data_IF_247593366370
#
_entry.id   IF_247593366370
#
_cell.length_a   1.000
_cell.length_b   1.000
_cell.length_c   1.000
_cell.angle_alpha   90.00
_cell.angle_beta   90.00
_cell.angle_gamma   90.00
#
_symmetry.space_group_name_H-M   'P 1'
#
loop_
_entity.id
_entity.type
_entity.pdbx_description
1 polymer ?
#
# COMPACT_ATOMS: atom_id res chain seq x y z
N UNK A 1 -10.09 -63.06 2.94
CA UNK A 1 -10.54 -61.72 3.45
C UNK A 1 -9.79 -60.61 2.23
N UNK A 2 -10.29 -60.46 1.16
CA UNK A 2 -9.78 -59.36 0.35
C UNK A 2 -9.89 -57.78 0.71
N UNK A 3 -9.03 -57.54 1.70
CA UNK A 3 -8.85 -56.33 2.52
C UNK A 3 -8.67 -55.19 1.08
N UNK A 4 -9.59 -54.10 0.97
CA UNK A 4 -9.56 -53.10 -0.17
C UNK A 4 -8.31 -52.53 0.54
N UNK A 5 -7.27 -51.92 -0.43
CA UNK A 5 -6.25 -50.82 -0.05
C UNK A 5 -6.14 -50.35 -0.68
N UNK A 6 -7.49 -48.90 -1.20
CA UNK A 6 -7.49 -48.00 -1.62
C UNK A 6 -6.19 -47.51 -1.89
N UNK A 7 -6.25 -46.37 -2.85
CA UNK A 7 -4.85 -45.43 -3.34
C UNK A 7 -4.08 -44.89 -2.18
N UNK A 8 -3.18 -45.04 -1.78
CA UNK A 8 -2.21 -44.52 -0.83
C UNK A 8 -2.70 -42.69 -1.27
N UNK A 9 -2.84 -41.83 -0.07
CA UNK A 9 -3.09 -40.62 -0.28
C UNK A 9 -1.59 -40.07 -0.45
N UNK A 10 -0.94 -39.46 -2.03
CA UNK A 10 -0.12 -38.40 -1.87
C UNK A 10 0.37 -37.84 -1.44
N UNK A 11 1.75 -37.37 -0.96
CA UNK A 11 1.73 -35.85 -0.17
C UNK A 11 1.50 -35.04 -1.38
N UNK A 12 0.63 -34.81 -2.25
CA UNK A 12 0.73 -33.86 -2.68
C UNK A 12 -1.18 -33.74 -2.48
N UNK A 13 -2.08 -34.33 -2.07
CA UNK A 13 -3.31 -34.61 -1.47
C UNK A 13 -3.41 -34.16 -0.59
N UNK A 14 -2.25 -34.11 0.62
CA UNK A 14 -1.96 -33.28 2.05
C UNK A 14 -1.98 -32.14 1.85
N UNK A 15 -1.28 -31.65 0.60
CA UNK A 15 -0.50 -29.94 0.43
C UNK A 15 -1.29 -29.22 -0.22
N UNK A 16 -2.84 -29.77 -1.07
CA UNK A 16 -3.87 -29.44 -1.72
C UNK A 16 -4.76 -28.66 -0.34
N UNK A 17 -4.87 -29.24 0.39
CA UNK A 17 -6.06 -28.83 1.72
C UNK A 17 -5.04 -27.30 2.79
N UNK A 18 -4.12 -27.32 1.91
CA UNK A 18 -2.62 -25.81 2.52
C UNK A 18 -2.86 -25.17 1.47
N UNK A 19 -3.53 -25.59 0.70
CA UNK A 19 -3.02 -24.45 -0.72
C UNK A 19 -4.39 -23.85 -0.57
N UNK A 20 -5.57 -23.57 0.50
CA UNK A 20 -6.95 -22.96 0.23
C UNK A 20 -6.25 -21.06 -0.32
N UNK A 21 -6.77 -21.21 -1.49
CA UNK A 21 -6.76 -19.82 -1.54
C UNK A 21 -7.76 -18.65 -0.57
N UNK A 22 -6.41 -17.96 -0.21
CA UNK A 22 -7.96 -17.21 0.79
C UNK A 22 -8.61 -15.89 -0.28
N UNK A 23 -9.19 -16.90 -0.78
CA UNK A 23 -10.25 -16.77 -2.10
C UNK A 23 -11.87 -15.28 -0.80
N UNK A 24 -11.13 -14.11 -0.78
CA UNK A 24 -12.57 -13.20 -0.24
C UNK A 24 -13.29 -13.36 -1.42
N UNK A 25 -14.62 -14.06 -1.22
CA UNK A 25 -15.67 -14.39 -1.98
C UNK A 25 -16.96 -14.19 -1.10
N UNK A 26 -17.64 -13.41 -0.06
CA UNK A 26 -18.75 -14.10 0.32
C UNK A 26 -20.00 -13.36 -0.33
N UNK A 27 -20.66 -14.00 -1.15
CA UNK A 27 -21.89 -13.94 -1.94
C UNK A 27 -22.43 -14.97 -2.35
N UNK A 28 -23.04 -16.24 -1.86
CA UNK A 28 -24.17 -16.91 -1.95
C UNK A 28 -24.39 -18.28 -0.94
N UNK A 29 -24.76 -18.19 0.14
CA UNK A 29 -25.72 -19.57 0.29
C UNK A 29 -26.26 -19.22 1.39
N UNK A 30 -27.74 -18.99 1.39
CA UNK A 30 -28.51 -18.68 2.69
C UNK A 30 -28.38 -19.62 4.06
N UNK A 31 -29.04 -18.94 5.14
CA UNK A 31 -29.18 -19.84 6.34
C UNK A 31 -29.48 -18.32 7.65
N UNK A 32 -30.50 -18.26 8.11
CA UNK A 32 -31.01 -17.43 9.15
C UNK A 32 -30.85 -18.22 10.52
N UNK A 33 -29.57 -17.35 11.20
CA UNK A 33 -29.77 -18.18 12.36
C UNK A 33 -29.00 -16.95 13.32
N UNK A 34 -30.33 -15.74 14.52
CA UNK A 34 -30.00 -15.00 15.22
C UNK A 34 -28.35 -14.74 15.76
N UNK A 35 -28.01 -13.40 16.00
CA UNK A 35 -26.67 -13.16 16.41
C UNK A 35 -27.03 -12.55 17.66
N UNK A 36 -25.79 -12.91 18.44
CA UNK A 36 -25.60 -12.20 19.79
C UNK A 36 -24.40 -11.15 19.49
N UNK A 37 -25.22 -9.69 19.79
CA UNK A 37 -24.01 -8.66 19.49
C UNK A 37 -22.88 -8.85 20.35
N UNK A 38 -21.66 -9.36 20.49
CA UNK A 38 -20.43 -8.13 21.21
C UNK A 38 -19.40 -8.41 20.33
N UNK A 39 -19.06 -6.93 20.34
CA UNK A 39 -17.57 -6.49 19.55
C UNK A 39 -16.12 -6.36 20.83
N UNK A 40 -15.96 -7.33 21.29
CA UNK A 40 -14.79 -7.68 21.55
C UNK A 40 -13.98 -8.62 21.64
N UNK A 41 -13.18 -8.86 20.34
CA UNK A 41 -11.59 -9.47 20.04
C UNK A 41 -11.44 -9.18 18.75
N UNK A 42 -11.30 -7.40 18.57
CA UNK A 42 -10.27 -7.61 17.52
C UNK A 42 -9.04 -8.40 17.44
N UNK A 43 -9.51 -9.33 16.94
CA UNK A 43 -7.90 -10.11 16.67
C UNK A 43 -6.72 -9.22 17.11
N UNK A 44 -5.85 -8.91 17.59
CA UNK A 44 -4.46 -8.51 17.53
C UNK A 44 -3.80 -9.64 17.36
N UNK A 45 -4.01 -9.99 16.33
CA UNK A 45 -2.81 -10.93 14.87
C UNK A 45 -1.70 -9.46 15.44
N UNK A 46 -1.02 -10.25 15.95
CA UNK A 46 0.49 -9.63 15.86
C UNK A 46 0.85 -8.40 14.91
N UNK A 47 0.35 -7.54 14.98
CA UNK A 47 0.84 -6.79 14.09
C UNK A 47 1.87 -6.13 14.23
N UNK A 48 3.18 -7.04 14.13
CA UNK A 48 4.58 -6.31 14.13
C UNK A 48 4.94 -5.33 13.45
N UNK A 49 5.08 -4.51 14.03
CA UNK A 49 5.13 -3.29 13.17
C UNK A 49 6.20 -3.42 12.14
N UNK A 50 5.96 -2.73 10.50
CA UNK A 50 6.96 -2.84 9.81
C UNK A 50 8.52 -2.26 9.81
N UNK A 51 9.15 -1.85 11.15
CA UNK A 51 9.87 -1.21 11.22
C UNK A 51 10.49 -2.46 11.94
N UNK A 52 10.05 -3.25 12.68
CA UNK A 52 10.21 -4.78 13.13
C UNK A 52 10.56 -6.18 12.23
N UNK A 53 9.94 -5.54 11.07
CA UNK A 53 10.53 -6.92 10.32
C UNK A 53 11.42 -7.05 10.06
N UNK A 54 12.51 -6.38 9.77
CA UNK A 54 13.93 -6.89 9.59
C UNK A 54 14.65 -7.48 10.52
N UNK A 55 14.40 -6.93 11.89
CA UNK A 55 14.92 -7.51 13.24
C UNK A 55 14.21 -8.86 13.46
N UNK A 56 12.80 -9.19 13.01
CA UNK A 56 12.15 -10.33 12.76
C UNK A 56 13.04 -11.55 11.58
N UNK A 57 12.93 -11.09 10.69
CA UNK A 57 13.80 -11.59 9.72
C UNK A 57 15.16 -12.13 10.15
N UNK A 58 15.88 -11.42 10.63
CA UNK A 58 16.78 -11.53 11.31
C UNK A 58 16.81 -12.94 12.20
N UNK A 59 16.23 -12.71 13.12
CA UNK A 59 15.99 -13.65 14.37
C UNK A 59 15.00 -14.84 13.68
N UNK A 60 14.37 -15.05 12.58
CA UNK A 60 13.77 -15.98 12.47
C UNK A 60 14.70 -16.81 11.42
N UNK A 61 15.66 -16.06 10.89
CA UNK A 61 16.59 -16.81 9.85
C UNK A 61 18.04 -17.65 10.97
N UNK A 62 17.93 -16.55 11.91
CA UNK A 62 19.06 -17.13 12.98
C UNK A 62 18.79 -18.40 13.70
N UNK A 63 17.58 -18.63 14.27
CA UNK A 63 17.02 -19.62 14.26
C UNK A 63 16.88 -20.86 13.62
N UNK A 64 16.54 -20.79 12.20
CA UNK A 64 16.23 -21.60 11.33
C UNK A 64 17.75 -22.11 11.09
N UNK A 65 18.55 -21.33 11.11
CA UNK A 65 20.42 -21.80 11.08
C UNK A 65 20.36 -22.28 12.27
N UNK A 66 20.33 -22.54 13.00
CA UNK A 66 20.15 -23.16 14.66
C UNK A 66 19.79 -24.45 14.17
N UNK A 67 18.32 -24.53 14.36
CA UNK A 67 17.63 -25.75 14.47
C UNK A 67 17.89 -26.82 12.95
N UNK A 68 18.75 -26.40 11.78
CA UNK A 68 19.34 -26.96 10.82
C UNK A 68 20.91 -27.82 10.96
N UNK A 69 21.56 -27.17 11.93
CA UNK A 69 22.88 -27.18 12.69
C UNK A 69 22.28 -28.77 13.73
N UNK A 70 21.35 -28.28 14.49
CA UNK A 70 21.09 -29.17 15.80
C UNK A 70 20.29 -30.44 15.10
N UNK A 71 19.87 -30.62 13.99
CA UNK A 71 18.74 -31.58 13.41
C UNK A 71 17.62 -31.53 14.15
N UNK A 72 17.32 -30.06 14.87
CA UNK A 72 15.95 -29.63 15.32
C UNK A 72 14.60 -29.89 14.58
N UNK A 73 13.47 -30.89 15.06
CA UNK A 73 12.69 -31.32 14.24
C UNK A 73 11.74 -30.02 14.01
N UNK A 74 11.84 -28.66 14.76
CA UNK A 74 11.18 -27.44 14.35
C UNK A 74 11.56 -26.83 13.27
N UNK A 75 12.90 -26.84 11.97
CA UNK A 75 12.56 -26.38 11.09
C UNK A 75 12.06 -26.29 9.94
N UNK A 76 11.36 -27.31 10.01
CA UNK A 76 10.24 -26.77 8.56
C UNK A 76 9.59 -26.08 9.20
N UNK A 77 8.56 -25.96 10.37
CA UNK A 77 8.21 -24.70 11.18
C UNK A 77 8.72 -23.13 11.27
N UNK A 78 9.76 -23.05 11.16
CA UNK A 78 10.79 -21.93 11.44
C UNK A 78 11.28 -21.72 10.06
N UNK A 79 11.19 -22.65 8.88
CA UNK A 79 11.36 -22.47 7.78
C UNK A 79 9.62 -21.41 7.22
N UNK A 80 8.83 -22.18 7.51
CA UNK A 80 7.24 -21.91 7.15
C UNK A 80 7.25 -20.46 7.84
N UNK A 81 7.66 -20.15 9.05
CA UNK A 81 7.80 -18.74 9.64
C UNK A 81 8.35 -17.37 9.06
N UNK A 82 9.74 -17.85 8.23
CA UNK A 82 10.67 -16.97 7.76
C UNK A 82 9.72 -16.78 6.39
N UNK A 83 8.81 -17.84 5.69
CA UNK A 83 8.29 -17.32 4.52
C UNK A 83 6.97 -16.68 4.91
N UNK A 84 6.38 -16.73 5.86
CA UNK A 84 5.77 -15.62 6.18
C UNK A 84 5.79 -14.00 6.66
N UNK A 85 6.95 -14.11 6.67
CA UNK A 85 7.78 -12.91 7.22
C UNK A 85 7.51 -12.33 6.30
N UNK A 86 8.33 -13.13 5.00
CA UNK A 86 8.79 -12.35 3.42
C UNK A 86 7.88 -11.94 2.68
N UNK A 87 6.54 -12.86 3.05
CA UNK A 87 5.45 -12.62 1.82
C UNK A 87 4.20 -11.39 2.67
N UNK A 88 4.80 -11.07 3.91
CA UNK A 88 4.09 -9.64 4.59
C UNK A 88 5.77 -8.79 3.95
N UNK A 89 6.60 -9.04 3.63
CA UNK A 89 7.32 -7.70 3.08
C UNK A 89 7.27 -7.43 1.87
N UNK A 90 6.72 -8.77 1.55
CA UNK A 90 6.41 -8.37 -0.03
C UNK A 90 5.03 -7.66 -0.01
N UNK A 91 3.92 -7.79 0.51
CA UNK A 91 3.12 -7.14 0.37
C UNK A 91 3.19 -5.67 1.14
N UNK A 92 3.76 -5.53 1.61
CA UNK A 92 4.13 -3.83 2.13
C UNK A 92 4.91 -3.10 1.21
N UNK A 93 6.15 -3.39 0.40
CA UNK A 93 6.69 -2.77 -0.86
C UNK A 93 5.60 -3.18 -1.88
N UNK A 94 4.86 -3.82 -1.89
CA UNK A 94 3.73 -3.72 -2.78
C UNK A 94 2.30 -2.47 -2.84
N UNK A 95 2.13 -2.51 -1.38
CA UNK A 95 1.70 -1.49 -0.60
C UNK A 95 1.82 0.42 -1.04
N UNK A 96 3.57 0.23 -0.63
CA UNK A 96 4.23 1.50 -0.31
C UNK A 96 4.51 1.97 -2.05
N UNK A 97 4.96 1.21 -2.71
CA UNK A 97 4.75 0.98 -4.19
C UNK A 97 3.28 1.83 -4.68
N UNK A 98 2.35 1.35 -4.68
CA UNK A 98 1.02 1.73 -4.95
C UNK A 98 0.72 3.14 -4.14
N UNK A 99 0.90 3.22 -3.49
CA UNK A 99 0.76 4.58 -2.40
C UNK A 99 2.00 5.70 -3.17
N UNK A 100 2.66 5.14 -3.27
CA UNK A 100 3.97 6.20 -3.85
C UNK A 100 3.65 6.37 -5.47
N UNK A 101 2.90 5.89 -6.04
CA UNK A 101 2.30 5.90 -7.08
C UNK A 101 1.18 7.01 -7.30
N UNK A 102 0.22 6.68 -6.50
CA UNK A 102 -0.82 7.50 -6.43
C UNK A 102 -0.77 8.92 -5.68
N UNK A 103 0.91 9.22 -4.99
CA UNK A 103 1.09 10.23 -4.23
C UNK A 103 1.78 11.01 -5.54
N UNK A 104 2.92 10.73 -6.21
CA UNK A 104 3.49 10.83 -7.94
C UNK A 104 2.20 11.80 -8.76
N UNK A 105 1.40 11.03 -8.92
CA UNK A 105 -0.19 11.54 -9.50
C UNK A 105 -1.18 12.69 -8.79
N UNK A 106 -0.73 12.68 -7.51
CA UNK A 106 -1.20 14.31 -6.97
C UNK A 106 -0.71 15.05 -7.72
N UNK A 107 1.14 15.09 -7.11
CA UNK A 107 1.65 15.95 -7.21
C UNK A 107 1.78 16.25 -8.34
N UNK A 108 1.98 15.65 -9.58
CA UNK A 108 1.77 16.02 -10.89
C UNK A 108 0.40 16.92 -11.46
N UNK A 109 -0.90 16.65 -10.95
CA UNK A 109 -2.24 17.08 -10.56
C UNK A 109 -1.58 18.72 -10.11
N UNK A 110 -1.67 18.99 -9.00
CA UNK A 110 -1.12 19.84 -7.98
C UNK A 110 0.06 20.86 -8.90
N UNK A 111 0.71 20.59 -9.58
CA UNK A 111 1.54 20.50 -10.09
C UNK A 111 1.06 21.70 -11.35
N UNK A 112 0.37 21.03 -11.85
CA UNK A 112 -0.46 21.81 -13.48
C UNK A 112 -1.75 23.05 -13.04
N UNK A 113 -1.90 22.55 -11.83
CA UNK A 113 -2.48 23.95 -11.10
C UNK A 113 -1.79 25.10 -10.53
N UNK A 114 -0.91 24.98 -9.95
CA UNK A 114 -0.13 26.08 -9.61
C UNK A 114 0.37 26.94 -11.57
N UNK A 115 1.10 26.07 -12.31
CA UNK A 115 1.57 26.30 -13.28
C UNK A 115 0.02 27.28 -14.33
N UNK A 116 -1.52 26.68 -14.21
CA UNK A 116 -2.18 27.82 -14.52
C UNK A 116 -2.68 29.03 -13.32
N UNK A 117 -1.96 28.35 -12.07
CA UNK A 117 -2.28 29.59 -11.33
C UNK A 117 -1.12 31.09 -11.78
N UNK A 118 0.20 30.53 -12.34
CA UNK A 118 1.20 31.51 -12.26
C UNK A 118 1.02 31.74 -13.71
N UNK A 119 0.25 31.66 -14.66
CA UNK A 119 -0.44 31.95 -16.15
C UNK A 119 -1.12 33.21 -15.77
N UNK A 120 -2.48 32.89 -14.68
CA UNK A 120 -3.45 33.67 -14.66
C UNK A 120 -2.37 35.02 -13.70
N UNK A 121 -1.79 35.22 -13.24
CA UNK A 121 -0.86 35.89 -12.21
C UNK A 121 -0.59 36.73 -13.10
N UNK A 122 0.34 36.12 -14.28
CA UNK A 122 1.54 36.58 -15.35
C UNK A 122 0.56 37.45 -16.15
N UNK A 123 -0.47 37.33 -16.26
CA UNK A 123 -1.71 37.97 -17.17
C UNK A 123 -2.03 39.19 -16.21
N UNK A 124 -2.27 39.40 -15.50
CA UNK A 124 -3.15 40.20 -14.54
C UNK A 124 -1.55 41.22 -14.05
N UNK A 125 -0.56 41.05 -14.03
CA UNK A 125 0.79 41.71 -13.62
C UNK A 125 0.83 42.46 -15.36
N UNK A 126 0.78 41.63 -16.15
CA UNK A 126 0.87 42.59 -17.98
C UNK A 126 -0.22 43.60 -17.97
N UNK A 127 -1.50 43.38 -17.32
CA UNK A 127 -2.32 44.26 -17.59
C UNK A 127 -2.36 45.22 -16.65
N UNK A 128 -2.12 44.85 -15.57
CA UNK A 128 -1.65 46.22 -14.46
C UNK A 128 -0.55 46.80 -15.11
N UNK A 129 0.88 46.45 -15.81
CA UNK A 129 1.73 47.28 -16.05
C UNK A 129 1.32 47.94 -17.34
N UNK A 130 0.32 47.82 -17.95
CA UNK A 130 -0.13 48.22 -19.12
C UNK A 130 -0.87 49.52 -19.28
N UNK A 131 -1.81 49.43 -18.06
CA UNK A 131 -2.65 49.95 -17.30
C UNK A 131 -2.03 51.18 -16.90
N UNK A 132 -0.85 51.44 -16.29
CA UNK A 132 0.00 51.74 -15.31
C UNK A 132 0.57 52.79 -15.99
N UNK A 133 1.28 52.22 -17.15
CA UNK A 133 1.51 52.82 -18.89
C UNK A 133 1.15 53.57 -19.51
N UNK A 134 -0.37 53.62 -19.57
CA UNK A 134 -1.53 54.39 -20.28
C UNK A 134 -2.07 55.87 -19.26
N UNK A 135 -1.95 55.55 -17.85
CA UNK A 135 -1.44 56.63 -17.11
C UNK A 135 -0.72 57.62 -16.97
N UNK A 136 0.22 57.37 -17.36
CA UNK A 136 1.12 58.03 -17.14
C UNK A 136 1.53 58.78 -18.35
N UNK A 137 0.81 58.03 -19.61
CA UNK A 137 0.73 58.64 -21.06
C UNK A 137 -0.02 59.96 -21.15
N UNK A 138 -1.28 59.52 -20.35
CA UNK A 138 -2.65 60.05 -20.26
C UNK A 138 -2.27 61.71 -19.45
N UNK A 139 -1.43 61.33 -18.25
CA UNK A 139 -1.11 62.84 -17.47
C UNK A 139 0.14 63.48 -17.62
N UNK A 140 0.85 62.96 -18.49
CA UNK A 140 1.85 63.79 -19.40
C UNK A 140 0.94 64.67 -20.77
N UNK A 141 0.05 64.33 -21.69
CA UNK A 141 -0.22 64.95 -22.47
C UNK A 141 -1.43 65.74 -22.17
N UNK A 142 -1.98 65.95 -20.88
CA UNK A 142 -2.66 66.89 -20.51
C UNK A 142 -1.78 68.20 -19.82
N UNK A 143 -0.78 67.68 -19.03
CA UNK A 143 0.04 69.11 -18.91
C UNK A 143 0.35 69.84 -19.82
N UNK A 144 0.83 69.07 -20.96
CA UNK A 144 1.32 69.87 -22.01
C UNK A 144 0.10 70.81 -23.08
N UNK A 145 -0.82 70.35 -23.03
CA UNK A 145 -1.67 71.15 -23.77
C UNK A 145 -2.78 72.02 -22.86
N UNK A 146 -1.94 72.55 -21.53
CA UNK A 146 -3.02 73.26 -20.88
C UNK A 146 -1.56 74.43 -21.22
N UNK A 147 -0.86 74.88 -22.14
CA UNK A 147 -0.03 76.18 -21.98
C UNK A 147 -0.09 76.77 -23.21
#
# INVERSE_FOLDING_TARGET
MRGVGGPLLTIGDLLSDLAVDDGDDPLASGGDVSAPSSPLAAQSSGQADPADLSRLFEEHYNNLMKALQENDPSWPSLMLKLCAALKTADKLVSSANTNAEQLLEKVKLLESVLERGDCVVADIVEGLQKSGLAMDHWSSQSKLSSK
#
